data_IF_956117966385
#
_entry.id   IF_956117966385
#
_cell.length_a   1.000
_cell.length_b   1.000
_cell.length_c   1.000
_cell.angle_alpha   90.00
_cell.angle_beta   90.00
_cell.angle_gamma   90.00
#
_symmetry.space_group_name_H-M   'P 1'
#
loop_
_entity.id
_entity.type
_entity.pdbx_description
1 polymer ?
#
# COMPACT_ATOMS: atom_id res chain seq x y z
N UNK A 1 -15.20 -0.94 -6.30
CA UNK A 1 -13.91 -1.32 -6.80
C UNK A 1 -13.20 -1.89 -7.23
N UNK A 2 -12.52 -2.12 -8.12
CA UNK A 2 -12.03 -3.42 -8.38
C UNK A 2 -10.42 -2.65 -8.76
N UNK A 3 -9.13 -3.15 -7.93
CA UNK A 3 -8.18 -2.50 -8.67
C UNK A 3 -7.50 -4.18 -8.77
N UNK A 4 -6.73 -3.44 -10.23
CA UNK A 4 -5.96 -4.67 -10.92
C UNK A 4 -4.57 -4.33 -11.09
N UNK A 5 -3.45 -5.34 -10.58
CA UNK A 5 -2.37 -5.28 -10.38
C UNK A 5 -1.58 -6.07 -11.49
N UNK A 6 -1.33 -5.14 -12.41
CA UNK A 6 -0.46 -6.23 -13.49
C UNK A 6 0.40 -7.15 -13.45
N UNK A 7 1.07 -6.31 -12.29
CA UNK A 7 2.86 -6.88 -12.10
C UNK A 7 2.65 -7.56 -11.44
N UNK A 8 3.43 -9.07 -11.65
CA UNK A 8 3.16 -9.91 -10.82
C UNK A 8 4.00 -10.02 -9.45
N UNK A 9 5.31 -9.51 -9.45
CA UNK A 9 6.14 -8.89 -8.06
C UNK A 9 5.73 -7.65 -7.23
N UNK A 10 5.07 -6.95 -7.73
CA UNK A 10 4.17 -6.20 -6.96
C UNK A 10 2.91 -6.65 -6.24
N UNK A 11 2.46 -7.52 -6.99
CA UNK A 11 1.18 -8.28 -6.93
C UNK A 11 1.52 -9.49 -5.41
N UNK A 12 2.91 -10.26 -5.63
CA UNK A 12 3.24 -10.97 -4.72
C UNK A 12 3.53 -10.04 -2.87
N UNK A 13 4.47 -9.37 -3.77
CA UNK A 13 4.82 -8.16 -2.65
C UNK A 13 3.59 -7.62 -1.65
N UNK A 14 2.38 -7.21 -2.27
CA UNK A 14 0.81 -6.75 -1.85
C UNK A 14 0.27 -8.04 -1.09
N UNK A 15 0.23 -8.99 -1.76
CA UNK A 15 0.16 -10.30 -0.90
C UNK A 15 0.81 -10.88 -0.02
N UNK A 16 1.95 -10.32 0.69
CA UNK A 16 2.29 -10.58 1.65
C UNK A 16 2.10 -9.39 2.72
N UNK A 17 1.40 -8.77 2.31
CA UNK A 17 0.72 -7.60 3.07
C UNK A 17 -0.06 -7.86 3.62
N UNK A 18 -0.51 -7.21 5.11
CA UNK A 18 -1.83 -7.30 5.72
C UNK A 18 -3.23 -6.66 4.99
N UNK A 19 -4.47 -6.73 5.15
CA UNK A 19 -5.20 -6.83 4.15
C UNK A 19 -5.46 -4.98 4.18
N UNK A 20 -5.23 -4.36 5.31
CA UNK A 20 -5.11 -2.78 5.90
C UNK A 20 -3.88 -1.84 5.00
N UNK A 21 -2.66 -2.67 4.87
CA UNK A 21 -1.92 -2.26 4.43
C UNK A 21 -1.84 -1.77 2.83
N UNK A 22 -2.66 -3.03 2.18
CA UNK A 22 -2.88 -3.47 1.02
C UNK A 22 -3.85 -2.46 0.27
N UNK A 23 -4.55 -1.85 1.10
CA UNK A 23 -5.66 -1.42 0.78
C UNK A 23 -4.93 0.30 0.84
N UNK A 24 -4.12 0.74 1.59
CA UNK A 24 -3.44 1.94 1.48
C UNK A 24 -2.66 2.10 0.37
N UNK A 25 -1.93 1.02 -0.01
CA UNK A 25 -1.15 1.54 -1.18
C UNK A 25 -2.01 1.28 -2.22
N UNK A 26 -2.82 0.08 -2.71
CA UNK A 26 -3.73 0.63 -3.32
C UNK A 26 -4.38 2.01 -3.53
N UNK A 27 -5.05 2.33 -2.85
CA UNK A 27 -5.56 3.74 -2.93
C UNK A 27 -4.61 4.96 -3.09
N UNK A 28 -3.28 5.01 -2.64
CA UNK A 28 -2.47 5.81 -2.46
C UNK A 28 -2.15 5.98 -4.19
N UNK A 29 -1.77 4.74 -4.29
CA UNK A 29 -0.86 4.38 -6.51
C UNK A 29 -1.84 4.42 -7.32
N UNK A 30 -2.78 3.71 -6.48
CA UNK A 30 -3.45 2.98 -8.32
C UNK A 30 -4.50 4.04 -8.28
N UNK A 31 -5.09 4.71 -6.80
CA UNK A 31 -6.45 5.56 -6.92
C UNK A 31 -6.02 7.17 -7.16
N UNK A 32 -4.57 7.45 -6.98
CA UNK A 32 -4.05 8.70 -6.57
C UNK A 32 -4.77 9.74 -5.52
N UNK A 33 -5.29 8.60 -4.27
CA UNK A 33 -5.93 9.55 -3.05
C UNK A 33 -4.51 10.18 -2.19
N UNK A 34 -5.06 10.82 -1.91
CA UNK A 34 -4.30 11.39 -0.78
C UNK A 34 -4.35 10.99 1.02
N UNK A 35 -3.07 11.05 1.50
CA UNK A 35 -3.13 10.36 2.66
C UNK A 35 -4.63 11.25 3.60
N UNK A 36 -5.09 11.86 3.60
CA UNK A 36 -6.38 12.69 3.97
C UNK A 36 -7.60 12.02 3.51
N UNK A 37 -7.60 11.54 2.07
CA UNK A 37 -8.81 10.93 1.65
C UNK A 37 -8.83 9.13 2.37
N UNK A 38 -7.54 9.05 2.01
CA UNK A 38 -7.48 7.22 2.48
C UNK A 38 -8.35 7.09 4.01
N UNK A 39 -7.63 8.16 4.61
CA UNK A 39 -7.74 8.52 6.10
C UNK A 39 -9.05 8.59 6.55
N UNK A 40 -10.08 9.55 5.52
CA UNK A 40 -11.39 9.67 5.67
C UNK A 40 -12.20 8.12 4.87
N UNK A 41 -11.85 7.47 4.14
CA UNK A 41 -12.54 6.34 3.65
C UNK A 41 -12.02 5.11 4.66
N UNK A 42 -11.18 4.75 5.44
CA UNK A 42 -10.96 3.82 6.23
C UNK A 42 -11.28 4.53 7.54
N UNK A 43 -12.27 5.59 7.39
CA UNK A 43 -11.96 6.21 8.99
C UNK A 43 -11.03 5.96 10.15
N UNK A 44 -10.04 6.35 10.06
CA UNK A 44 -8.80 6.04 10.44
C UNK A 44 -7.96 7.66 10.54
N UNK A 45 -7.14 7.92 11.45
CA UNK A 45 -6.34 8.64 11.43
C UNK A 45 -5.65 8.92 10.91
N UNK A 46 -4.71 10.34 9.58
CA UNK A 46 -3.93 10.51 8.80
C UNK A 46 -2.33 10.19 8.89
N UNK A 47 -2.26 9.95 10.77
CA UNK A 47 -0.86 9.07 11.11
C UNK A 47 -0.71 8.07 11.41
N UNK A 48 -2.17 7.48 11.15
CA UNK A 48 -2.19 5.83 10.78
C UNK A 48 -1.87 5.49 9.46
N UNK A 49 -2.24 6.17 8.71
CA UNK A 49 -1.84 6.01 6.84
C UNK A 49 -0.92 6.37 6.80
N UNK A 50 0.16 7.11 6.98
CA UNK A 50 1.37 7.62 7.02
C UNK A 50 2.37 6.53 7.47
N UNK A 51 2.00 5.82 8.72
CA UNK A 51 2.61 4.74 9.01
C UNK A 51 2.54 3.51 8.44
N UNK A 52 1.09 3.05 8.36
CA UNK A 52 0.95 1.68 7.34
C UNK A 52 2.03 2.38 6.30
N UNK A 53 1.68 3.35 5.17
CA UNK A 53 1.91 3.75 3.58
C UNK A 53 3.95 3.36 3.73
N UNK A 54 4.41 3.88 4.96
CA UNK A 54 5.72 4.02 5.14
C UNK A 54 6.18 2.85 5.37
N UNK A 55 5.91 1.78 6.40
CA UNK A 55 5.90 0.41 6.62
C UNK A 55 5.44 -0.38 5.48
N UNK A 56 4.97 -0.33 4.65
CA UNK A 56 4.64 -1.18 2.94
C UNK A 56 5.70 -0.97 2.23
N UNK A 57 6.35 0.33 2.54
CA UNK A 57 7.37 0.95 1.39
C UNK A 57 8.96 0.11 1.95
N UNK A 58 8.89 0.74 2.96
CA UNK A 58 10.17 -0.34 3.60
C UNK A 58 10.43 -1.97 3.25
N UNK A 59 9.19 -2.50 3.24
CA UNK A 59 9.01 -4.35 3.12
C UNK A 59 8.75 -4.49 1.37
N UNK A 60 8.46 -3.32 0.46
CA UNK A 60 8.64 -3.53 -0.82
C UNK A 60 10.55 -3.40 -1.02
N UNK A 61 10.69 -2.27 -0.31
CA UNK A 61 12.03 -1.63 -0.81
C UNK A 61 13.20 -2.90 -0.66
N UNK A 62 12.94 -3.75 0.82
CA UNK A 62 13.63 -4.95 0.97
C UNK A 62 13.18 -5.97 0.11
N UNK A 63 12.00 -6.39 -0.06
CA UNK A 63 11.88 -7.34 -1.09
C UNK A 63 12.23 -7.23 -2.75
N UNK A 64 12.37 -5.87 -3.03
CA UNK A 64 13.26 -5.17 -4.12
C UNK A 64 14.70 -5.42 -4.32
N UNK A 65 14.77 -4.73 -3.27
CA UNK A 65 16.22 -4.85 -3.09
C UNK A 65 17.18 -6.00 -3.00
N UNK A 66 16.33 -7.06 -3.01
CA UNK A 66 16.61 -8.87 -2.53
C UNK A 66 17.16 -9.40 -3.58
N UNK A 67 17.16 -8.37 -5.19
CA UNK A 67 17.65 -9.32 -6.26
C UNK A 67 18.60 -8.91 -6.79
N UNK A 68 19.90 -10.01 -6.54
CA UNK A 68 21.16 -10.02 -6.61
C UNK A 68 22.11 -9.39 -7.85
#
# INVERSE_FOLDING_TARGET
MDVQVTDCQIAEALDTLSKRKRDIILMFYFLEMSDAEIAKELSVNRSTVYRNRHSALEMFKTLLEDEP
#
